data_IF_166939330401
#
_entry.id   IF_166939330401
#
_cell.length_a   1.000
_cell.length_b   1.000
_cell.length_c   1.000
_cell.angle_alpha   90.00
_cell.angle_beta   90.00
_cell.angle_gamma   90.00
#
_symmetry.space_group_name_H-M   'P 1'
#
loop_
_entity.id
_entity.type
_entity.pdbx_description
1 polymer ?
#
# COMPACT_ATOMS: atom_id res chain seq x y z
N UNK A 1 11.99 -6.36 69.02
CA UNK A 1 10.71 -6.62 68.22
C UNK A 1 10.92 -5.67 66.53
N UNK A 2 11.11 -6.59 65.63
CA UNK A 2 11.61 -6.45 64.33
C UNK A 2 9.93 -6.25 63.53
N UNK A 3 9.22 -5.06 63.19
CA UNK A 3 8.44 -4.44 62.77
C UNK A 3 8.71 -4.36 61.00
N UNK A 4 9.07 -5.20 59.89
CA UNK A 4 8.84 -4.80 58.74
C UNK A 4 7.42 -4.89 58.12
N UNK A 5 7.38 -3.68 57.04
CA UNK A 5 6.03 -3.78 56.32
C UNK A 5 6.51 -3.40 54.96
N UNK A 6 6.14 -4.25 54.05
CA UNK A 6 6.27 -4.19 52.86
C UNK A 6 5.83 -2.92 51.96
N UNK A 7 6.82 -2.08 51.15
CA UNK A 7 6.38 -0.79 50.47
C UNK A 7 5.39 -1.56 49.15
N UNK A 8 4.41 -1.52 48.88
CA UNK A 8 3.70 -2.23 47.23
C UNK A 8 4.36 -1.09 46.13
N UNK A 9 5.40 -2.03 45.61
CA UNK A 9 5.34 -1.65 44.10
C UNK A 9 4.38 -1.12 42.95
N UNK A 10 4.16 -0.32 43.28
CA UNK A 10 2.94 -0.05 42.02
C UNK A 10 3.92 -0.23 40.30
N UNK A 11 3.69 -1.39 39.92
CA UNK A 11 3.92 -2.01 38.61
C UNK A 11 3.10 -0.94 37.89
N UNK A 12 3.36 -0.34 37.17
CA UNK A 12 2.90 0.54 35.88
C UNK A 12 2.60 -0.73 35.07
N UNK A 13 1.14 -0.59 34.51
CA UNK A 13 0.97 -1.10 33.42
C UNK A 13 1.73 -0.89 32.24
N UNK A 14 2.52 -1.30 31.57
CA UNK A 14 2.98 -1.16 30.42
C UNK A 14 1.97 -1.33 29.28
N UNK A 15 1.35 0.15 28.91
CA UNK A 15 0.49 -0.06 27.61
C UNK A 15 0.96 -0.59 26.77
N UNK A 16 0.76 -1.83 26.14
CA UNK A 16 1.10 -2.58 24.60
C UNK A 16 0.59 -1.51 23.77
N UNK A 17 1.58 -0.77 23.06
CA UNK A 17 0.84 -0.05 22.29
C UNK A 17 0.79 -0.98 20.76
N UNK A 18 0.18 -1.57 20.51
CA UNK A 18 -0.14 -1.92 19.06
C UNK A 18 1.10 -1.47 18.45
N UNK A 19 1.64 -2.20 17.71
CA UNK A 19 2.42 -1.10 16.49
C UNK A 19 2.24 -1.52 15.38
N UNK A 20 1.37 -0.59 14.88
CA UNK A 20 0.42 -0.67 13.51
C UNK A 20 1.29 0.68 12.84
N UNK A 21 2.45 -0.06 12.06
CA UNK A 21 3.19 0.74 11.30
C UNK A 21 2.52 0.39 9.64
N UNK A 22 2.76 1.44 9.45
CA UNK A 22 1.63 2.00 8.19
C UNK A 22 2.84 1.07 7.05
N UNK A 23 2.21 0.39 6.25
CA UNK A 23 2.89 -0.34 4.91
C UNK A 23 3.69 0.35 4.21
N UNK A 24 4.77 0.21 4.06
CA UNK A 24 5.58 0.99 3.13
C UNK A 24 5.55 1.03 1.88
N UNK A 25 3.94 0.91 1.41
CA UNK A 25 3.67 1.64 0.34
C UNK A 25 2.24 2.68 0.38
N UNK A 26 2.23 2.88 2.00
CA UNK A 26 1.31 4.09 1.79
C UNK A 26 1.28 5.42 2.11
N UNK A 27 0.53 6.24 1.28
CA UNK A 27 0.51 7.45 0.82
C UNK A 27 0.58 7.58 -0.58
N UNK A 28 0.30 8.61 -1.45
CA UNK A 28 0.27 9.14 -2.39
C UNK A 28 1.46 9.11 -2.88
N UNK A 29 1.70 8.71 -4.43
CA UNK A 29 2.33 8.43 -5.32
C UNK A 29 2.37 8.87 -6.97
N UNK A 30 3.35 9.76 -7.16
CA UNK A 30 3.21 10.64 -8.62
C UNK A 30 4.06 9.62 -9.07
N UNK A 31 3.26 9.38 -10.97
CA UNK A 31 4.29 8.69 -11.49
C UNK A 31 5.11 9.42 -12.25
N UNK A 32 6.74 8.86 -12.52
CA UNK A 32 7.55 9.90 -12.55
C UNK A 32 8.15 9.48 -14.10
N UNK A 33 7.33 8.73 -15.40
CA UNK A 33 7.13 8.88 -16.31
C UNK A 33 6.25 9.78 -16.70
N UNK A 34 6.53 10.21 -18.13
CA UNK A 34 6.03 11.47 -18.86
C UNK A 34 4.53 12.04 -18.05
N UNK A 35 4.19 13.24 -18.28
CA UNK A 35 2.99 13.73 -18.26
C UNK A 35 1.84 13.03 -17.99
N UNK A 36 1.62 12.85 -19.58
CA UNK A 36 0.36 11.91 -19.99
C UNK A 36 0.06 10.39 -19.85
N UNK A 37 1.38 9.91 -19.34
CA UNK A 37 1.28 8.44 -18.60
C UNK A 37 0.07 8.14 -17.69
N UNK A 38 -0.86 7.01 -18.10
CA UNK A 38 -1.62 6.51 -16.96
C UNK A 38 -0.88 5.14 -16.32
N UNK A 39 -0.94 4.64 -14.96
CA UNK A 39 -1.68 5.38 -14.00
C UNK A 39 -0.77 6.85 -13.45
N UNK A 40 -1.51 7.75 -13.74
CA UNK A 40 -0.87 9.04 -13.39
C UNK A 40 -0.25 9.21 -11.71
N UNK A 41 -1.58 8.75 -10.84
CA UNK A 41 -1.60 8.86 -9.33
C UNK A 41 -1.93 7.61 -8.92
N UNK A 42 -1.31 7.48 -7.88
CA UNK A 42 -1.83 6.30 -6.87
C UNK A 42 -1.63 6.41 -5.07
N UNK A 43 -2.74 5.95 -4.69
CA UNK A 43 -3.41 6.53 -2.97
C UNK A 43 -3.10 4.68 -2.60
N UNK A 44 -2.68 4.65 -1.58
CA UNK A 44 -2.05 3.34 -0.97
C UNK A 44 -2.69 4.49 0.69
N UNK A 45 -3.48 3.49 1.48
CA UNK A 45 -3.86 3.75 2.61
C UNK A 45 -4.47 2.38 3.63
N UNK A 46 -3.72 2.11 4.74
CA UNK A 46 -4.32 1.48 5.58
C UNK A 46 -5.79 2.19 6.07
N UNK A 47 -6.75 1.07 6.21
CA UNK A 47 -7.96 1.32 6.75
C UNK A 47 -8.17 0.60 8.15
N UNK A 48 -7.56 -1.02 8.27
CA UNK A 48 -7.79 -1.08 9.55
C UNK A 48 -6.40 -1.49 10.03
N UNK A 49 -6.17 -1.58 10.97
CA UNK A 49 -4.98 -2.18 11.82
C UNK A 49 -5.43 -3.04 12.61
N UNK A 50 -5.01 -4.35 12.68
CA UNK A 50 -5.74 -5.37 13.31
C UNK A 50 -4.74 -5.45 14.42
N UNK A 51 -5.07 -5.62 15.58
CA UNK A 51 -4.05 -5.84 16.82
C UNK A 51 -4.09 -7.85 17.03
N UNK A 52 -4.22 -8.40 15.77
CA UNK A 52 -4.02 -9.95 15.84
C UNK A 52 -2.20 -10.37 15.41
N UNK A 53 -1.71 -10.72 16.22
CA UNK A 53 -0.02 -11.16 15.34
C UNK A 53 -0.38 -12.83 15.40
N UNK A 54 -0.75 -13.70 14.60
CA UNK A 54 -0.34 -14.88 14.32
C UNK A 54 0.95 -15.28 13.73
N UNK A 55 1.60 -15.91 14.68
CA UNK A 55 3.01 -16.31 14.14
C UNK A 55 3.57 -14.98 13.72
N UNK A 56 3.90 -14.36 14.55
CA UNK A 56 4.81 -12.97 14.39
C UNK A 56 4.16 -12.00 12.73
N UNK A 57 2.96 -12.64 12.31
CA UNK A 57 2.75 -11.67 11.18
C UNK A 57 1.15 -11.13 12.00
N UNK A 58 0.87 -10.09 11.19
CA UNK A 58 -0.31 -9.23 11.62
C UNK A 58 -1.62 -9.50 10.52
N UNK A 59 -2.54 -10.18 11.35
CA UNK A 59 -3.80 -11.00 10.14
C UNK A 59 -4.97 -10.52 10.17
N UNK A 60 -4.48 -8.83 10.52
CA UNK A 60 -6.33 -8.54 10.33
C UNK A 60 -5.94 -6.86 9.65
N UNK A 61 -4.55 -6.63 9.67
CA UNK A 61 -4.38 -5.58 8.67
C UNK A 61 -5.09 -4.96 7.06
N UNK A 62 -6.42 -4.50 6.68
CA UNK A 62 -6.62 -4.27 5.41
C UNK A 62 -5.97 -2.60 5.23
N UNK A 63 -5.73 -3.06 3.58
CA UNK A 63 -5.25 -2.12 2.82
C UNK A 63 -6.13 -1.68 1.63
N UNK A 64 -6.21 -0.36 0.99
CA UNK A 64 -7.13 0.01 -0.31
C UNK A 64 -6.25 1.01 -0.68
N UNK A 65 -6.17 0.53 -1.95
CA UNK A 65 -5.48 1.15 -3.46
C UNK A 65 -6.64 1.89 -4.29
N UNK A 66 -6.04 3.18 -4.08
CA UNK A 66 -7.07 3.90 -5.29
C UNK A 66 -6.17 4.69 -6.54
N UNK A 67 -6.40 4.30 -7.74
CA UNK A 67 -6.08 4.63 -9.01
C UNK A 67 -6.38 5.96 -9.43
N UNK A 68 -5.79 7.00 -10.05
CA UNK A 68 -6.26 7.98 -10.92
C UNK A 68 -5.45 8.10 -11.95
N UNK A 69 -6.25 8.65 -13.13
CA UNK A 69 -6.09 8.10 -14.44
C UNK A 69 -6.47 9.76 -15.11
N UNK A 70 -5.28 10.24 -16.21
CA UNK A 70 -5.97 11.69 -16.38
C UNK A 70 -7.09 11.40 -17.79
N UNK A 71 -8.07 12.29 -17.84
CA UNK A 71 -9.03 11.75 -18.50
C UNK A 71 -8.65 13.09 -19.93
N UNK A 72 -8.81 13.05 -21.04
CA UNK A 72 -8.99 13.96 -22.32
C UNK A 72 -9.17 15.04 -21.78
N UNK A 73 -9.72 15.69 -21.08
CA UNK A 73 -10.29 17.12 -20.17
C UNK A 73 -8.89 17.43 -19.54
N UNK A 74 -7.88 16.55 -19.40
CA UNK A 74 -6.73 17.16 -18.39
C UNK A 74 -7.06 17.09 -16.91
N UNK A 75 -8.55 16.56 -16.62
CA UNK A 75 -8.74 16.00 -15.21
C UNK A 75 -8.69 14.80 -14.71
N UNK A 76 -8.38 14.82 -13.58
CA UNK A 76 -8.03 13.65 -12.74
C UNK A 76 -9.55 12.78 -12.46
N UNK A 77 -9.71 11.37 -12.99
CA UNK A 77 -10.62 10.48 -12.82
C UNK A 77 -10.10 9.43 -11.76
N UNK A 78 -10.04 9.53 -10.36
CA UNK A 78 -10.33 8.52 -9.56
C UNK A 78 -11.03 7.48 -9.69
N UNK A 79 -10.29 6.05 -10.20
CA UNK A 79 -11.22 4.76 -10.23
C UNK A 79 -11.83 4.15 -8.49
N UNK A 80 -12.83 3.57 -8.54
CA UNK A 80 -13.51 3.22 -6.99
C UNK A 80 -12.19 2.62 -6.65
N UNK A 81 -12.19 2.75 -5.26
CA UNK A 81 -10.80 2.52 -4.26
C UNK A 81 -11.19 0.50 -4.30
N UNK A 82 -10.29 -0.02 -4.10
CA UNK A 82 -10.08 -1.73 -4.08
C UNK A 82 -8.91 -2.13 -2.98
N UNK A 83 -9.59 -3.59 -2.57
CA UNK A 83 -9.11 -3.79 -1.35
C UNK A 83 -7.36 -3.91 -2.40
N UNK A 84 -6.38 -4.05 -1.57
CA UNK A 84 -5.04 -3.81 -1.77
C UNK A 84 -4.38 -5.34 -0.39
N UNK A 85 -3.42 -6.63 -0.58
CA UNK A 85 -3.65 -7.47 -0.32
C UNK A 85 -1.58 -7.56 -0.46
N UNK A 86 -1.15 -8.59 0.60
CA UNK A 86 0.73 -8.61 -0.03
C UNK A 86 0.37 -9.78 -0.33
N UNK A 87 1.53 -10.44 -1.16
CA UNK A 87 2.22 -11.81 -2.16
C UNK A 87 3.58 -11.82 -2.19
N UNK A 88 3.51 -12.99 -1.79
CA UNK A 88 5.41 -13.26 -1.91
C UNK A 88 5.52 -13.59 -3.52
N UNK A 89 6.48 -13.12 -4.50
CA UNK A 89 6.29 -13.67 -5.34
C UNK A 89 8.31 -13.00 -5.61
N UNK A 90 9.20 -14.13 -6.09
CA UNK A 90 10.34 -14.27 -6.19
C UNK A 90 11.31 -13.73 -5.24
N UNK A 91 10.39 -14.34 -3.69
CA UNK A 91 11.42 -13.87 -2.64
C UNK A 91 11.02 -12.49 -2.19
N UNK A 92 10.06 -11.63 -3.03
CA UNK A 92 10.03 -10.66 -2.59
C UNK A 92 8.64 -9.74 -2.37
N UNK A 93 8.33 -9.06 -1.15
CA UNK A 93 7.05 -9.18 -0.41
C UNK A 93 6.55 -7.86 -1.57
N UNK A 94 4.95 -7.90 -2.47
CA UNK A 94 4.35 -6.79 -3.20
C UNK A 94 2.74 -6.73 -2.49
N UNK A 95 2.67 -5.59 -2.97
CA UNK A 95 1.37 -5.37 -2.70
C UNK A 95 0.80 -5.23 -4.02
N UNK A 96 -0.69 -5.83 -4.03
CA UNK A 96 -1.52 -6.31 -4.66
C UNK A 96 -2.54 -5.99 -4.56
N UNK A 97 -3.14 -5.44 -5.55
CA UNK A 97 -4.96 -4.57 -6.12
C UNK A 97 -5.37 -4.89 -7.41
N UNK A 98 -6.51 -5.29 -7.50
CA UNK A 98 -7.34 -5.66 -8.75
C UNK A 98 -7.94 -4.57 -9.29
N UNK A 99 -7.69 -3.75 -10.30
CA UNK A 99 -8.40 -2.10 -10.58
C UNK A 99 -9.76 -2.35 -12.03
N UNK A 100 -10.42 -2.37 -11.78
CA UNK A 100 -11.46 -2.54 -13.08
C UNK A 100 -10.90 -1.06 -13.90
N UNK A 101 -10.69 -1.59 -15.11
CA UNK A 101 -10.59 -0.26 -16.07
C UNK A 101 -11.91 0.09 -17.21
N UNK A 102 -12.82 -0.88 -16.86
CA UNK A 102 -14.24 -0.56 -18.43
C UNK A 102 -14.01 -1.34 -19.31
N UNK A 103 -12.64 -2.01 -19.83
CA UNK A 103 -12.45 -2.76 -20.93
C UNK A 103 -11.00 -3.59 -20.31
N UNK A 104 -10.52 -3.24 -19.52
CA UNK A 104 -9.59 -4.46 -18.43
C UNK A 104 -9.96 -4.63 -17.19
N UNK A 105 -9.14 -5.77 -16.81
CA UNK A 105 -8.58 -5.36 -15.03
C UNK A 105 -7.24 -5.20 -15.17
N UNK A 106 -7.02 -4.05 -14.60
CA UNK A 106 -5.60 -3.97 -14.07
C UNK A 106 -4.86 -4.64 -12.91
N UNK A 107 -4.03 -5.98 -12.98
CA UNK A 107 -3.75 -6.69 -11.56
C UNK A 107 -2.29 -5.58 -11.41
N UNK A 108 -2.23 -4.80 -10.35
CA UNK A 108 -1.06 -4.13 -9.53
C UNK A 108 -0.50 -5.16 -9.05
N UNK A 109 0.89 -4.82 -8.92
CA UNK A 109 1.64 -5.36 -8.41
C UNK A 109 2.97 -4.12 -8.27
N UNK A 110 2.65 -3.63 -6.48
CA UNK A 110 3.47 -2.30 -5.86
C UNK A 110 4.54 -3.09 -4.86
N UNK A 111 5.82 -2.01 -5.22
CA UNK A 111 7.11 -2.74 -3.96
C UNK A 111 7.23 -0.95 -3.65
N UNK A 112 7.40 -0.53 -2.69
CA UNK A 112 8.45 0.60 -2.43
C UNK A 112 9.86 -0.10 -2.13
N UNK A 113 10.46 1.29 -3.28
CA UNK A 113 12.26 0.79 -2.76
C UNK A 113 12.80 1.72 -2.70
N UNK A 114 14.09 1.92 -1.98
CA UNK A 114 14.61 3.10 -1.51
C UNK A 114 15.58 3.00 -2.76
N UNK A 115 15.91 4.55 -3.35
CA UNK A 115 17.41 4.67 -4.55
C UNK A 115 17.74 5.79 -4.41
N UNK A 116 18.82 5.73 -3.94
CA UNK A 116 19.76 7.30 -3.28
C UNK A 116 18.89 7.89 -2.75
N UNK A 117 18.53 7.40 -1.32
CA UNK A 117 18.08 7.77 -0.27
C UNK A 117 16.34 8.70 -0.66
N UNK A 118 16.01 8.29 -1.94
CA UNK A 118 14.57 8.33 -2.61
C UNK A 118 13.61 7.44 -2.30
N UNK A 119 12.80 7.53 -1.27
CA UNK A 119 11.25 6.79 -1.78
C UNK A 119 10.63 6.92 -3.17
N UNK A 120 10.68 5.40 -3.75
CA UNK A 120 9.80 5.10 -5.06
C UNK A 120 9.19 3.87 -4.87
N UNK A 121 8.28 3.74 -5.59
CA UNK A 121 7.57 2.88 -6.02
C UNK A 121 7.82 2.32 -7.31
N UNK A 122 7.93 0.76 -7.00
CA UNK A 122 7.77 0.21 -8.15
C UNK A 122 6.47 -0.68 -8.49
N UNK A 123 6.20 -0.09 -10.03
CA UNK A 123 4.27 -0.95 -10.15
C UNK A 123 4.59 -1.54 -11.73
N UNK A 124 4.46 -3.11 -11.13
CA UNK A 124 4.23 -4.06 -12.23
C UNK A 124 2.41 -3.85 -12.82
N UNK A 125 2.09 -3.75 -13.39
CA UNK A 125 0.52 -3.53 -14.50
C UNK A 125 0.30 -4.75 -15.03
N UNK A 126 -0.16 -5.65 -14.68
CA UNK A 126 -0.81 -6.89 -16.20
C UNK A 126 -2.35 -6.36 -16.28
N UNK A 127 -2.28 -6.08 -17.71
CA UNK A 127 -3.41 -5.84 -18.30
C UNK A 127 -4.28 -7.10 -18.88
N UNK A 128 -5.69 -7.23 -17.72
CA UNK A 128 -6.45 -8.39 -18.61
C UNK A 128 -7.10 -8.25 -19.27
N UNK A 129 -7.36 -8.01 -20.32
CA UNK A 129 -8.39 -8.01 -21.82
C UNK A 129 -10.24 -8.75 -21.11
N UNK A 130 -10.85 -7.73 -20.91
CA UNK A 130 -12.43 -8.87 -20.37
C UNK A 130 -12.92 -8.70 -22.19
N UNK A 131 -12.63 -8.09 -23.09
CA UNK A 131 -13.27 -8.30 -24.50
C UNK A 131 -12.36 -8.94 -25.74
N UNK A 132 -11.36 -10.19 -25.22
CA UNK A 132 -10.33 -10.55 -26.51
C UNK A 132 -9.61 -9.76 -27.20
N UNK A 133 -9.36 -8.71 -26.39
CA UNK A 133 -8.00 -8.20 -26.77
C UNK A 133 -6.58 -8.63 -26.11
N UNK A 134 -5.43 -8.90 -27.07
CA UNK A 134 -4.30 -9.06 -25.96
C UNK A 134 -4.55 -8.25 -24.70
N UNK A 135 -3.93 -9.80 -23.82
CA UNK A 135 -3.82 -8.94 -22.56
C UNK A 135 -1.96 -8.17 -22.58
N UNK A 136 -1.52 -7.48 -21.53
CA UNK A 136 -0.17 -7.12 -21.59
C UNK A 136 0.31 -6.62 -20.29
N UNK A 137 1.82 -6.07 -20.45
CA UNK A 137 2.09 -5.99 -19.17
C UNK A 137 3.04 -4.19 -18.99
N UNK A 138 2.59 -3.55 -17.88
CA UNK A 138 3.24 -2.31 -18.71
C UNK A 138 4.54 -2.07 -17.22
N UNK A 139 5.38 -1.54 -17.16
CA UNK A 139 6.37 -1.01 -15.79
C UNK A 139 6.40 0.52 -15.80
N UNK A 140 6.02 0.75 -13.83
CA UNK A 140 6.19 2.21 -14.18
C UNK A 140 6.87 2.59 -12.65
N UNK A 141 7.40 3.89 -12.47
CA UNK A 141 8.10 4.19 -11.33
C UNK A 141 7.38 5.42 -10.64
N UNK A 142 7.08 5.27 -9.42
CA UNK A 142 6.46 6.70 -9.20
C UNK A 142 7.39 7.30 -7.93
N UNK A 143 7.03 8.76 -7.76
CA UNK A 143 7.92 9.75 -6.44
C UNK A 143 7.04 9.38 -5.60
N UNK A 144 7.09 9.50 -4.13
CA UNK A 144 6.31 9.46 -2.96
C UNK A 144 6.11 11.34 -2.93
N UNK A 145 4.65 11.37 -2.74
CA UNK A 145 4.57 12.90 -2.76
C UNK A 145 4.06 12.93 -1.45
N UNK A 146 4.85 13.82 -0.53
CA UNK A 146 4.50 14.24 0.95
C UNK A 146 3.27 14.74 0.76
N UNK A 147 2.68 14.53 1.63
CA UNK A 147 1.21 15.95 2.13
C UNK A 147 1.81 17.28 2.19
N UNK A 148 1.33 18.02 1.66
CA UNK A 148 1.83 19.04 2.48
C UNK A 148 0.79 20.07 3.41
#
# INVERSE_FOLDING_TARGET
MLAGLCLPALGWPLASRALCASPSEAGRWRNIDAKDTDPAVLDVRMTSCGDQVLNGEQTETAYKLRVWVRQSSGQFYGRPSVAASYKTWKGQRWMTGRVPTGGYIDNLWMRSVENNGQRQLHVLIKHESLDSKPSSTSEHWFRYEKAV
#
